data_IF_740789249699
#
_entry.id   IF_740789249699
#
_cell.length_a   1.000
_cell.length_b   1.000
_cell.length_c   1.000
_cell.angle_alpha   90.00
_cell.angle_beta   90.00
_cell.angle_gamma   90.00
#
_symmetry.space_group_name_H-M   'P 1'
#
loop_
_entity.id
_entity.type
_entity.pdbx_description
1 polymer ?
#
# COMPACT_ATOMS: atom_id res chain seq x y z
N UNK A 1 46.11 -40.29 20.55
CA UNK A 1 45.47 -39.32 21.17
C UNK A 1 45.33 -37.45 20.37
N UNK A 2 44.82 -38.30 19.03
CA UNK A 2 45.18 -36.96 17.94
C UNK A 2 43.58 -36.80 17.11
N UNK A 3 43.04 -37.73 17.46
CA UNK A 3 42.01 -38.13 16.54
C UNK A 3 40.22 -37.29 17.56
N UNK A 4 40.40 -36.42 18.45
CA UNK A 4 39.15 -36.17 19.06
C UNK A 4 38.96 -35.02 18.74
N UNK A 5 40.46 -34.25 18.18
CA UNK A 5 40.45 -32.37 18.25
C UNK A 5 39.60 -32.22 17.08
N UNK A 6 39.75 -32.82 16.00
CA UNK A 6 38.98 -32.30 14.97
C UNK A 6 37.36 -31.88 14.47
N UNK A 7 36.58 -32.47 15.55
CA UNK A 7 35.20 -32.73 15.24
C UNK A 7 34.56 -31.34 16.28
N UNK A 8 35.53 -30.67 16.99
CA UNK A 8 35.03 -29.12 17.19
C UNK A 8 35.64 -28.17 17.01
N UNK A 9 36.58 -28.26 15.72
CA UNK A 9 36.50 -26.97 15.02
C UNK A 9 35.29 -26.48 13.83
N UNK A 10 34.78 -27.42 13.74
CA UNK A 10 33.39 -27.05 12.36
C UNK A 10 32.43 -26.81 12.94
N UNK A 11 32.07 -26.08 14.04
CA UNK A 11 30.99 -25.34 14.24
C UNK A 11 31.29 -24.00 14.72
N UNK A 12 32.27 -23.20 14.42
CA UNK A 12 32.82 -22.45 14.36
C UNK A 12 32.74 -21.20 13.31
N UNK A 13 31.99 -21.77 12.31
CA UNK A 13 31.54 -21.07 11.62
C UNK A 13 30.61 -19.84 12.03
N UNK A 14 31.43 -18.68 11.37
CA UNK A 14 30.29 -17.65 11.81
C UNK A 14 28.70 -17.65 10.60
N UNK A 15 27.86 -18.00 11.41
CA UNK A 15 26.67 -18.13 11.21
C UNK A 15 26.68 -16.35 10.77
N UNK A 16 26.88 -15.98 9.81
CA UNK A 16 26.37 -14.77 9.02
C UNK A 16 24.79 -14.90 9.16
N UNK A 17 24.20 -14.52 10.12
CA UNK A 17 22.92 -13.74 10.02
C UNK A 17 22.54 -13.23 9.10
N UNK A 18 21.91 -13.73 8.39
CA UNK A 18 20.91 -12.80 7.43
C UNK A 18 20.66 -11.39 8.06
N UNK A 19 20.92 -10.64 8.55
CA UNK A 19 20.48 -9.55 9.23
C UNK A 19 20.30 -8.52 8.29
N UNK A 20 18.64 -7.79 8.04
CA UNK A 20 18.51 -6.40 7.14
C UNK A 20 19.40 -5.51 7.93
N UNK A 21 20.84 -4.92 7.06
CA UNK A 21 21.81 -4.01 7.98
C UNK A 21 21.53 -2.81 6.69
N UNK A 22 22.38 -2.27 7.08
CA UNK A 22 22.30 -0.78 6.10
C UNK A 22 21.03 -0.10 5.73
N UNK A 23 20.18 -0.26 5.08
CA UNK A 23 19.04 0.12 4.47
C UNK A 23 17.93 -0.44 4.99
N UNK A 24 16.92 0.04 6.15
CA UNK A 24 15.54 -0.53 6.83
C UNK A 24 14.58 -0.21 6.21
N UNK A 25 14.54 0.38 5.03
CA UNK A 25 13.19 1.01 4.41
C UNK A 25 12.47 -0.64 3.52
N UNK A 26 11.61 -0.39 3.83
CA UNK A 26 10.57 -1.39 3.79
C UNK A 26 10.25 -2.39 4.88
N UNK A 27 11.28 -2.30 5.78
CA UNK A 27 11.07 -3.71 7.35
C UNK A 27 10.40 -2.89 8.12
N UNK A 28 9.89 -3.88 8.99
CA UNK A 28 9.49 -3.46 10.33
C UNK A 28 10.05 -4.60 11.37
N UNK A 29 10.02 -4.27 12.34
CA UNK A 29 10.46 -5.04 13.45
C UNK A 29 9.56 -6.04 14.16
N UNK A 30 9.91 -7.43 14.00
CA UNK A 30 9.00 -8.27 14.61
C UNK A 30 8.96 -8.50 16.23
N UNK A 31 10.04 -7.88 16.91
CA UNK A 31 10.29 -8.09 18.43
C UNK A 31 11.70 -9.07 18.50
N UNK A 32 12.02 -9.37 17.46
CA UNK A 32 13.75 -10.18 17.18
C UNK A 32 14.20 -10.04 16.56
N UNK A 33 13.67 -9.59 15.36
CA UNK A 33 14.55 -8.91 13.77
C UNK A 33 13.57 -7.94 12.98
N UNK A 34 14.44 -7.21 12.35
CA UNK A 34 13.76 -6.66 10.92
C UNK A 34 13.35 -7.63 10.14
N UNK A 35 12.39 -7.31 9.49
CA UNK A 35 11.66 -8.35 8.69
C UNK A 35 10.96 -7.82 7.47
N UNK A 36 11.35 -8.41 6.13
CA UNK A 36 10.21 -7.75 4.97
C UNK A 36 8.92 -7.07 5.08
N UNK A 37 8.20 -6.01 5.36
CA UNK A 37 6.66 -5.92 4.97
C UNK A 37 6.60 -6.30 3.59
N UNK A 38 5.16 -6.92 3.34
CA UNK A 38 3.99 -7.28 2.56
C UNK A 38 4.78 -6.19 1.35
N UNK A 39 4.34 -5.10 1.26
CA UNK A 39 5.26 -3.86 0.94
C UNK A 39 6.40 -3.64 -0.19
N UNK A 40 7.16 -4.83 0.69
CA UNK A 40 8.90 -4.16 -0.18
C UNK A 40 9.02 -5.15 -1.13
N UNK A 41 7.70 -6.31 -1.67
CA UNK A 41 7.84 -6.60 -2.82
C UNK A 41 6.97 -6.75 -3.41
N UNK A 42 5.71 -6.31 -3.18
CA UNK A 42 4.26 -5.94 -3.72
C UNK A 42 3.89 -5.52 -5.11
N UNK A 43 5.34 -4.55 -5.22
CA UNK A 43 5.28 -3.99 -7.39
C UNK A 43 6.14 -5.39 -7.96
N UNK A 44 6.36 -5.12 -9.29
CA UNK A 44 6.57 -5.71 -10.19
C UNK A 44 7.87 -5.11 -10.13
N UNK A 45 9.44 -5.79 -10.58
CA UNK A 45 10.28 -5.19 -11.28
C UNK A 45 9.87 -4.52 -12.96
N UNK A 46 10.41 -3.61 -13.33
CA UNK A 46 10.75 -2.93 -14.45
C UNK A 46 11.27 -3.07 -15.45
N UNK A 47 12.42 -3.67 -15.04
CA UNK A 47 13.16 -4.76 -16.08
C UNK A 47 12.83 -6.43 -15.77
N UNK A 48 13.22 -6.86 -16.44
CA UNK A 48 13.11 -8.59 -16.69
C UNK A 48 13.61 -8.99 -14.66
N UNK A 49 12.97 -10.01 -13.95
CA UNK A 49 14.07 -10.39 -12.97
C UNK A 49 14.91 -11.29 -13.29
N UNK A 50 15.27 -11.54 -14.17
CA UNK A 50 16.20 -12.22 -14.37
C UNK A 50 17.61 -11.22 -14.74
N UNK A 51 17.15 -9.86 -15.24
CA UNK A 51 18.36 -8.99 -15.45
C UNK A 51 18.39 -8.15 -14.39
N UNK A 52 17.28 -7.97 -13.16
CA UNK A 52 17.53 -7.42 -11.28
C UNK A 52 18.88 -8.43 -10.98
N UNK A 53 18.35 -9.96 -10.90
CA UNK A 53 19.37 -10.81 -10.49
C UNK A 53 20.54 -10.85 -10.75
N UNK A 54 21.10 -10.56 -11.72
CA UNK A 54 22.54 -10.26 -12.65
C UNK A 54 22.97 -8.77 -12.43
N UNK A 55 22.13 -7.68 -12.08
CA UNK A 55 22.46 -6.18 -11.76
C UNK A 55 22.76 -6.21 -10.26
N UNK A 56 21.40 -6.94 -9.46
CA UNK A 56 21.68 -6.93 -8.43
C UNK A 56 21.42 -8.34 -7.22
N UNK A 57 22.98 -9.09 -7.25
CA UNK A 57 23.03 -10.27 -6.87
C UNK A 57 22.91 -10.63 -5.74
N UNK A 58 22.12 -11.27 -4.78
CA UNK A 58 21.61 -11.30 -3.86
C UNK A 58 23.51 -11.93 -2.76
N UNK A 59 23.30 -11.52 -1.57
CA UNK A 59 24.74 -11.47 -0.73
C UNK A 59 24.63 -13.05 -0.67
N UNK A 60 23.85 -13.36 0.27
CA UNK A 60 23.81 -15.29 0.52
C UNK A 60 22.95 -15.29 -0.37
N UNK A 61 23.26 -16.16 -1.44
CA UNK A 61 22.25 -16.99 -2.19
C UNK A 61 21.58 -18.31 -1.90
N UNK A 62 21.25 -19.27 -0.72
CA UNK A 62 20.46 -19.53 -0.13
C UNK A 62 19.23 -18.94 0.41
N UNK A 63 19.79 -17.72 0.97
CA UNK A 63 18.46 -16.47 1.39
C UNK A 63 17.65 -16.62 0.10
N UNK A 64 18.56 -15.98 -0.90
CA UNK A 64 17.75 -15.71 -2.22
C UNK A 64 17.29 -13.96 -1.65
N UNK A 65 16.06 -13.38 -2.29
CA UNK A 65 15.73 -12.15 -2.80
C UNK A 65 15.18 -11.48 -1.57
N UNK A 66 14.40 -10.16 -1.41
CA UNK A 66 13.56 -9.81 -0.26
C UNK A 66 12.72 -10.76 0.02
N UNK A 67 12.21 -11.36 1.19
CA UNK A 67 10.54 -11.81 0.70
C UNK A 67 10.37 -11.55 2.33
N UNK A 68 8.41 -10.96 1.92
CA UNK A 68 7.91 -10.87 3.59
C UNK A 68 8.25 -11.66 4.42
N UNK A 69 8.25 -11.39 5.65
CA UNK A 69 8.19 -11.99 7.04
C UNK A 69 9.74 -12.29 7.14
N UNK A 70 10.14 -12.52 6.67
CA UNK A 70 11.57 -12.64 6.35
C UNK A 70 13.27 -11.70 6.57
N UNK A 71 13.91 -11.96 6.99
CA UNK A 71 15.47 -11.24 7.39
C UNK A 71 16.19 -10.94 6.39
N UNK A 72 16.25 -11.39 5.18
CA UNK A 72 16.76 -11.70 4.36
C UNK A 72 17.49 -10.42 3.82
N UNK A 73 19.28 -10.45 3.90
CA UNK A 73 19.99 -9.18 3.21
C UNK A 73 19.43 -8.83 2.29
N UNK A 74 19.14 -6.97 1.56
CA UNK A 74 19.23 -6.33 1.06
C UNK A 74 20.00 -6.77 0.03
N UNK A 75 20.01 -6.95 -1.69
CA UNK A 75 21.41 -6.41 -2.24
C UNK A 75 22.32 -5.25 -2.16
N UNK A 76 23.87 -5.75 -1.85
CA UNK A 76 24.47 -4.58 -1.24
C UNK A 76 23.98 -3.38 -2.55
N UNK A 77 24.21 -3.58 -4.08
CA UNK A 77 24.42 -2.71 -4.83
C UNK A 77 22.86 -2.08 -5.22
N UNK A 78 22.05 -2.60 -4.30
CA UNK A 78 20.62 -2.07 -4.45
C UNK A 78 20.64 -0.31 -3.80
N UNK A 79 21.60 -0.29 -2.88
CA UNK A 79 21.41 1.04 -2.04
C UNK A 79 23.41 1.24 -1.49
N UNK A 80 24.48 0.90 -1.75
CA UNK A 80 26.04 1.18 -2.10
C UNK A 80 26.56 0.61 -2.67
N UNK A 81 27.56 1.17 -2.93
CA UNK A 81 29.14 0.52 -3.78
C UNK A 81 29.66 -0.23 -2.38
N UNK A 82 29.77 -0.31 -1.39
CA UNK A 82 30.69 -1.30 -0.45
C UNK A 82 30.26 -2.83 -0.66
N UNK A 83 31.15 -3.46 -0.08
CA UNK A 83 31.08 -4.70 -0.51
C UNK A 83 30.74 -5.59 0.59
N UNK A 84 30.61 -4.89 1.86
CA UNK A 84 29.94 -5.46 3.39
C UNK A 84 29.40 -4.55 4.33
N UNK A 85 28.68 -5.29 5.10
CA UNK A 85 27.58 -4.54 5.87
C UNK A 85 28.50 -4.18 7.36
N UNK A 86 28.18 -3.00 8.40
CA UNK A 86 27.31 -2.09 7.61
C UNK A 86 28.32 -1.30 6.75
N UNK A 87 27.24 -0.48 5.75
CA UNK A 87 27.63 -0.06 4.50
C UNK A 87 26.77 1.26 4.71
N UNK A 88 26.96 2.24 4.21
CA UNK A 88 26.51 3.65 4.17
C UNK A 88 25.20 3.89 2.81
N UNK A 89 24.70 4.49 2.77
CA UNK A 89 23.31 4.56 1.29
C UNK A 89 24.06 5.54 0.76
N UNK A 90 24.37 4.91 -0.52
CA UNK A 90 24.72 5.71 -1.62
C UNK A 90 22.71 5.84 -2.55
N UNK A 91 22.87 7.52 -2.40
CA UNK A 91 21.36 7.75 -3.03
C UNK A 91 21.46 7.30 -4.65
N UNK A 92 22.05 7.72 -5.42
CA UNK A 92 22.18 7.57 -6.63
C UNK A 92 21.95 5.61 -6.73
N UNK A 93 22.38 4.93 -6.34
CA UNK A 93 22.71 3.39 -6.43
C UNK A 93 21.25 3.40 -5.94
N UNK A 94 20.84 3.56 -4.73
CA UNK A 94 19.13 3.52 -4.21
C UNK A 94 18.03 3.69 -5.22
N UNK A 95 18.20 5.36 -6.14
CA UNK A 95 17.61 5.82 -6.89
C UNK A 95 17.61 4.53 -8.23
N UNK A 96 18.50 4.37 -8.61
CA UNK A 96 18.51 3.48 -10.01
C UNK A 96 18.13 1.89 -9.57
N UNK A 97 17.88 1.31 -8.21
CA UNK A 97 17.70 -0.04 -7.86
C UNK A 97 15.95 0.32 -7.78
N UNK A 98 15.73 1.35 -7.25
CA UNK A 98 13.82 1.78 -7.50
C UNK A 98 13.42 1.88 -8.26
N UNK A 99 14.07 2.94 -9.25
CA UNK A 99 13.38 3.10 -10.62
C UNK A 99 13.35 1.67 -11.48
N UNK A 100 14.16 0.59 -11.55
CA UNK A 100 14.48 -0.63 -12.58
C UNK A 100 14.07 -1.86 -11.90
N UNK A 101 14.83 -2.14 -10.61
CA UNK A 101 14.79 -3.16 -9.66
C UNK A 101 14.10 -3.31 -8.59
N UNK A 102 12.92 -2.63 -8.02
CA UNK A 102 12.05 -2.17 -6.49
C UNK A 102 12.01 -3.58 -6.08
N UNK A 103 11.69 -4.64 -6.46
CA UNK A 103 10.82 -6.19 -6.02
C UNK A 103 12.12 -6.50 -5.59
N UNK A 104 12.92 -6.91 -6.79
CA UNK A 104 14.37 -7.62 -6.36
C UNK A 104 15.12 -6.79 -4.96
N UNK A 105 15.00 -5.50 -5.07
CA UNK A 105 15.67 -4.86 -4.07
C UNK A 105 14.80 -4.51 -2.85
N UNK A 106 13.71 -4.98 -2.88
CA UNK A 106 12.63 -4.69 -1.54
C UNK A 106 12.47 -3.36 -0.70
N UNK A 107 11.99 -2.92 -2.62
CA UNK A 107 11.60 -1.22 -1.99
C UNK A 107 10.39 -0.64 -3.15
N UNK A 108 9.54 -1.82 -2.87
CA UNK A 108 8.22 -1.34 -3.42
C UNK A 108 7.73 -0.09 -2.74
N UNK A 109 8.00 -0.34 -1.52
CA UNK A 109 7.10 0.19 -0.15
C UNK A 109 7.62 2.00 -1.03
N UNK A 110 8.56 1.95 -1.10
CA UNK A 110 8.99 3.49 -1.40
C UNK A 110 8.70 4.16 -3.33
N UNK A 111 7.79 3.29 -4.06
CA UNK A 111 7.66 3.52 -5.49
C UNK A 111 6.79 4.39 -5.05
N UNK A 112 6.02 5.30 -6.13
CA UNK A 112 5.35 6.36 -6.11
C UNK A 112 3.65 5.63 -6.23
N UNK A 113 3.66 4.63 -6.52
CA UNK A 113 2.43 3.21 -6.30
C UNK A 113 2.09 3.24 -4.64
N UNK A 114 3.23 3.02 -4.01
CA UNK A 114 2.97 2.36 -2.83
C UNK A 114 2.97 3.11 -1.90
N UNK A 115 3.85 4.32 -1.93
CA UNK A 115 4.73 5.37 -1.45
C UNK A 115 3.81 5.99 -0.41
N UNK A 116 2.31 5.59 -0.22
CA UNK A 116 0.71 6.43 0.51
C UNK A 116 0.98 5.85 1.63
N UNK A 117 -0.01 7.01 2.79
CA UNK A 117 -0.43 6.31 3.48
C UNK A 117 -2.01 5.49 3.15
N UNK A 118 -2.70 4.57 4.22
CA UNK A 118 -3.74 3.83 4.22
C UNK A 118 -4.94 5.12 5.12
N UNK A 119 -6.07 4.71 4.74
CA UNK A 119 -6.75 5.68 5.50
C UNK A 119 -6.46 5.31 7.14
N UNK A 120 -7.19 6.19 8.13
CA UNK A 120 -6.46 6.05 9.50
C UNK A 120 -7.68 4.90 10.02
N UNK A 121 -9.03 4.81 9.84
CA UNK A 121 -9.60 3.69 9.99
C UNK A 121 -10.75 3.03 8.66
N UNK A 122 -9.81 2.10 7.63
CA UNK A 122 -9.97 1.40 6.95
C UNK A 122 -11.14 0.50 7.25
N UNK A 123 -12.03 -0.29 6.14
CA UNK A 123 -13.11 -1.07 6.36
C UNK A 123 -12.18 -2.57 6.75
N UNK A 124 -10.91 -2.79 6.03
CA UNK A 124 -9.92 -3.53 5.83
C UNK A 124 -9.24 -3.56 6.71
N UNK A 125 -8.46 -4.71 7.28
CA UNK A 125 -6.93 -4.70 8.13
C UNK A 125 -6.03 -4.57 6.62
N UNK A 126 -5.83 -3.48 6.14
CA UNK A 126 -4.62 -3.23 5.50
C UNK A 126 -3.45 -3.70 5.13
N UNK A 127 -2.81 -5.13 6.59
CA UNK A 127 -1.85 -5.75 6.53
C UNK A 127 -2.33 -6.73 6.33
N UNK A 128 -3.34 -8.04 6.08
CA UNK A 128 -3.84 -8.75 5.59
C UNK A 128 -4.00 -8.84 4.48
N UNK A 129 -3.97 -7.98 3.44
CA UNK A 129 -4.30 -7.86 2.08
C UNK A 129 -3.29 -8.58 1.00
N UNK A 130 -3.37 -9.72 0.20
CA UNK A 130 -2.98 -10.45 -0.49
C UNK A 130 -3.28 -9.82 -1.82
N UNK A 131 -2.19 -10.41 -2.88
CA UNK A 131 -1.88 -9.44 -4.08
C UNK A 131 -3.30 -10.04 -4.86
N UNK A 132 -3.82 -11.19 -4.79
CA UNK A 132 -5.30 -11.86 -5.45
C UNK A 132 -6.30 -10.76 -4.94
N UNK A 133 -6.12 -10.41 -4.03
CA UNK A 133 -7.45 -9.10 -3.26
C UNK A 133 -6.92 -8.25 -4.15
N UNK A 134 -5.91 -7.99 -4.52
CA UNK A 134 -5.80 -6.50 -5.08
C UNK A 134 -5.89 -6.14 -6.88
N UNK A 135 -6.48 -7.55 -7.45
CA UNK A 135 -6.81 -7.68 -8.58
C UNK A 135 -8.35 -8.07 -8.93
N UNK A 136 -8.88 -8.64 -7.27
CA UNK A 136 -9.95 -8.93 -7.33
C UNK A 136 -11.20 -7.78 -7.67
N UNK A 137 -12.31 -8.14 -8.70
CA UNK A 137 -12.98 -7.02 -9.04
C UNK A 137 -13.93 -6.70 -7.42
N UNK A 138 -14.34 -7.46 -6.35
CA UNK A 138 -14.90 -7.61 -5.65
C UNK A 138 -13.84 -6.50 -4.57
N UNK A 139 -13.08 -6.38 -4.41
CA UNK A 139 -11.82 -5.92 -3.41
C UNK A 139 -11.00 -4.87 -3.86
N UNK A 140 -10.87 -4.35 -5.52
CA UNK A 140 -9.91 -3.43 -5.76
C UNK A 140 -10.30 -2.50 -5.82
N UNK A 141 -12.06 -1.62 -5.78
CA UNK A 141 -12.35 -0.24 -5.14
C UNK A 141 -11.86 -0.19 -4.02
N UNK A 142 -12.40 -1.05 -3.17
CA UNK A 142 -12.88 -0.89 -1.73
C UNK A 142 -11.17 -0.73 -1.26
N UNK A 143 -10.03 -1.53 -1.51
CA UNK A 143 -8.93 -1.14 -1.38
C UNK A 143 -8.07 -0.09 -2.05
N UNK A 144 -8.23 0.27 -2.98
CA UNK A 144 -8.07 1.72 -3.68
C UNK A 144 -8.51 2.93 -2.63
N UNK A 145 -9.88 2.89 -2.12
CA UNK A 145 -10.10 3.87 -1.40
C UNK A 145 -9.64 3.56 0.05
N UNK A 146 -9.23 2.62 0.70
CA UNK A 146 -9.11 2.31 2.46
C UNK A 146 -7.88 1.97 2.62
N UNK A 147 -7.04 1.55 1.62
CA UNK A 147 -5.57 0.86 1.38
C UNK A 147 -4.66 0.51 0.34
N UNK A 148 -4.93 2.03 -0.25
CA UNK A 148 -3.62 1.99 -1.32
C UNK A 148 -2.64 1.78 -1.44
N UNK A 149 -2.11 1.89 -0.15
CA UNK A 149 -0.53 1.55 -0.48
C UNK A 149 -0.43 -0.07 -0.15
N UNK A 150 -1.60 -0.87 0.07
CA UNK A 150 -1.34 -2.54 0.06
C UNK A 150 -1.34 -3.09 -1.13
N UNK A 151 -1.93 -2.02 -2.51
CA UNK A 151 -2.20 -2.71 -4.02
C UNK A 151 -1.31 -2.17 -5.00
N UNK A 152 -0.70 -0.84 -4.52
CA UNK A 152 -0.31 -0.18 -5.54
C UNK A 152 -1.39 1.07 -5.90
N UNK A 153 -2.13 1.83 -4.90
CA UNK A 153 -3.39 2.53 -6.01
C UNK A 153 -2.65 3.54 -5.17
N UNK A 154 -1.84 3.90 -4.67
CA UNK A 154 -1.70 5.32 -3.75
C UNK A 154 -1.65 6.82 -4.73
N UNK A 155 -1.46 6.68 -6.24
CA UNK A 155 -1.87 7.50 -7.51
C UNK A 155 -2.93 7.75 -7.95
N UNK A 156 -4.27 6.69 -7.64
CA UNK A 156 -5.53 6.21 -8.07
C UNK A 156 -6.53 7.25 -7.33
N UNK A 157 -5.93 8.40 -6.73
CA UNK A 157 -7.02 8.64 -6.03
C UNK A 157 -8.08 8.25 -5.57
N UNK A 158 -8.19 7.21 -5.11
CA UNK A 158 -9.14 5.98 -4.51
C UNK A 158 -9.99 5.44 -5.77
N UNK A 159 -9.85 6.45 -6.81
CA UNK A 159 -10.74 5.57 -8.16
C UNK A 159 -9.89 4.58 -9.02
N UNK A 160 -10.39 2.82 -9.32
CA UNK A 160 -9.83 2.56 -10.11
C UNK A 160 -10.73 1.93 -10.56
N UNK A 161 -10.35 0.89 -11.58
CA UNK A 161 -11.43 -0.10 -12.27
C UNK A 161 -11.90 -1.03 -11.24
N UNK A 162 -12.71 -1.80 -10.98
CA UNK A 162 -13.06 -2.56 -10.72
C UNK A 162 -12.11 -4.25 -10.94
N UNK A 163 -12.24 -4.24 -12.62
CA UNK A 163 -11.81 -5.04 -13.20
C UNK A 163 -10.56 -5.03 -14.47
N UNK A 164 -9.66 -5.49 -14.76
CA UNK A 164 -8.49 -5.37 -15.15
C UNK A 164 -8.84 -4.52 -16.85
N UNK A 165 -9.57 -5.57 -17.17
CA UNK A 165 -9.40 -5.58 -18.87
C UNK A 165 -10.33 -4.50 -19.19
N UNK A 166 -10.87 -3.37 -18.93
CA UNK A 166 -11.54 -2.49 -18.93
C UNK A 166 -10.93 -1.42 -20.49
N UNK A 167 -9.78 -1.61 -20.49
CA UNK A 167 -8.83 -0.99 -21.21
C UNK A 167 -8.77 -1.70 -22.72
N UNK A 168 -8.94 -2.46 -22.76
CA UNK A 168 -9.25 -3.41 -24.00
C UNK A 168 -10.04 -3.08 -25.12
N UNK A 169 -11.53 -2.75 -24.67
CA UNK A 169 -12.58 -2.12 -25.63
C UNK A 169 -12.87 -0.67 -24.87
N UNK A 170 -12.60 0.80 -25.12
CA UNK A 170 -13.07 1.84 -24.49
C UNK A 170 -14.26 1.70 -25.48
N UNK A 171 -14.80 1.49 -26.05
CA UNK A 171 -15.78 1.66 -26.64
C UNK A 171 -17.38 1.38 -25.76
N UNK A 172 -16.47 0.56 -24.96
CA UNK A 172 -18.24 0.05 -24.05
C UNK A 172 -18.26 1.32 -22.60
N UNK A 173 -17.37 2.15 -22.94
CA UNK A 173 -17.80 3.72 -22.01
C UNK A 173 -19.20 4.04 -22.57
N UNK A 174 -19.42 4.18 -23.95
CA UNK A 174 -21.00 4.92 -24.76
C UNK A 174 -21.50 4.29 -24.88
N UNK A 175 -21.26 2.74 -25.07
CA UNK A 175 -22.40 2.14 -25.51
C UNK A 175 -23.51 1.88 -24.04
N UNK A 176 -25.14 2.15 -24.78
CA UNK A 176 -25.86 2.50 -23.79
C UNK A 176 -26.36 1.52 -22.76
N UNK A 177 -26.34 0.37 -23.34
CA UNK A 177 -26.93 -0.83 -23.14
C UNK A 177 -25.48 -1.84 -21.93
N UNK A 178 -24.37 -0.80 -21.63
CA UNK A 178 -23.03 -1.18 -20.95
C UNK A 178 -22.87 -0.17 -19.91
N UNK A 179 -24.30 0.92 -19.63
CA UNK A 179 -23.56 1.89 -18.93
C UNK A 179 -23.18 1.63 -17.44
N UNK A 180 -24.72 0.54 -16.87
CA UNK A 180 -23.91 0.04 -15.65
C UNK A 180 -22.88 -0.52 -15.43
N UNK A 181 -22.67 -1.28 -16.26
CA UNK A 181 -21.49 -2.03 -16.20
C UNK A 181 -20.37 -0.97 -15.57
N UNK A 182 -20.16 -0.11 -16.96
CA UNK A 182 -18.96 0.51 -17.03
C UNK A 182 -19.39 1.59 -15.52
N UNK A 183 -19.84 2.06 -15.05
CA UNK A 183 -20.18 3.06 -13.53
C UNK A 183 -19.77 2.13 -12.95
N UNK A 184 -20.11 0.68 -12.79
CA UNK A 184 -19.88 -0.21 -11.59
C UNK A 184 -18.39 -0.44 -11.91
N UNK A 185 -17.94 -1.10 -13.36
CA UNK A 185 -16.55 -1.90 -13.05
C UNK A 185 -15.31 -0.76 -13.52
N UNK A 186 -15.52 -0.11 -14.57
CA UNK A 186 -14.57 0.47 -15.51
C UNK A 186 -14.62 2.09 -15.17
N UNK A 187 -14.31 2.67 -13.84
CA UNK A 187 -15.14 3.47 -13.14
C UNK A 187 -13.83 5.12 -13.71
N UNK A 188 -12.11 3.78 -13.75
CA UNK A 188 -11.50 4.88 -14.19
C UNK A 188 -11.05 4.78 -15.25
N UNK A 189 -11.04 3.99 -16.46
CA UNK A 189 -11.05 3.69 -17.92
C UNK A 189 -11.94 4.96 -18.49
N UNK A 190 -13.19 4.44 -18.27
CA UNK A 190 -14.19 5.11 -18.40
C UNK A 190 -14.33 6.80 -18.14
N UNK A 191 -13.80 7.23 -17.42
CA UNK A 191 -13.87 8.54 -16.33
C UNK A 191 -15.35 9.00 -15.96
N UNK A 192 -15.51 7.48 -14.54
CA UNK A 192 -16.70 7.76 -14.28
C UNK A 192 -16.26 7.40 -12.66
N UNK A 193 -14.87 7.55 -12.59
CA UNK A 193 -14.77 7.99 -11.49
C UNK A 193 -15.40 9.32 -10.81
N UNK A 194 -16.43 8.97 -10.21
CA UNK A 194 -17.42 10.21 -9.03
C UNK A 194 -16.02 11.14 -8.82
N UNK A 195 -15.89 12.37 -9.31
CA UNK A 195 -14.77 13.21 -8.74
C UNK A 195 -14.97 13.39 -7.06
N UNK A 196 -13.83 12.38 -6.96
CA UNK A 196 -13.85 12.95 -5.51
C UNK A 196 -13.37 14.45 -5.42
N UNK A 197 -14.20 15.34 -5.73
CA UNK A 197 -15.14 16.21 -4.94
C UNK A 197 -15.07 15.47 -3.05
N UNK A 198 -13.84 15.86 -2.70
CA UNK A 198 -14.75 16.09 -1.33
C UNK A 198 -15.95 16.48 -1.46
N UNK A 199 -16.96 15.99 -1.05
CA UNK A 199 -18.02 16.07 -0.51
C UNK A 199 -18.08 17.16 0.68
N UNK A 200 -17.35 17.78 0.50
CA UNK A 200 -18.33 19.06 1.12
C UNK A 200 -19.90 19.21 0.37
N UNK A 201 -20.48 18.36 0.88
CA UNK A 201 -21.99 18.69 0.87
C UNK A 201 -22.14 19.43 1.94
N UNK A 202 -21.51 20.61 1.48
CA UNK A 202 -22.30 22.07 2.02
C UNK A 202 -23.71 21.80 0.93
N UNK A 203 -24.54 21.04 1.89
CA UNK A 203 -25.80 21.05 2.39
C UNK A 203 -26.34 22.93 2.09
N UNK A 204 -25.76 23.20 0.87
CA UNK A 204 -26.40 24.86 1.17
C UNK A 204 -28.62 24.35 0.59
N UNK A 205 -29.00 23.63 1.56
CA UNK A 205 -30.25 23.59 1.90
C UNK A 205 -30.20 24.89 2.48
N UNK A 206 -30.77 25.96 1.79
CA UNK A 206 -31.04 27.26 2.35
C UNK A 206 -32.53 27.34 3.68
N UNK A 207 -31.79 26.68 4.63
CA UNK A 207 -32.64 26.50 5.93
C UNK A 207 -32.33 27.75 6.63
N UNK A 208 -33.57 28.62 7.46
CA UNK A 208 -32.97 29.50 8.09
C UNK A 208 -32.54 29.54 9.59
N UNK A 209 -32.97 27.87 10.00
CA UNK A 209 -32.70 27.57 11.06
C UNK A 209 -32.70 25.94 11.19
N UNK A 210 -31.53 25.42 11.90
CA UNK A 210 -31.53 24.21 12.60
C UNK A 210 -31.90 24.39 13.98
N UNK A 211 -32.17 22.33 13.88
CA UNK A 211 -32.50 22.21 15.36
C UNK A 211 -31.44 21.78 16.03
N UNK A 212 -31.23 22.32 16.95
CA UNK A 212 -30.15 22.05 18.43
C UNK A 212 -29.68 20.44 18.37
N UNK A 213 -28.18 20.37 18.37
CA UNK A 213 -27.38 19.65 18.80
C UNK A 213 -28.25 18.69 20.30
N UNK A 214 -28.76 17.65 20.08
CA UNK A 214 -28.60 16.63 21.28
C UNK A 214 -27.91 15.60 21.71
N UNK A 215 -26.18 16.11 21.76
CA UNK A 215 -25.29 15.48 22.30
C UNK A 215 -24.10 16.82 22.38
N UNK A 216 -23.01 16.65 23.15
CA UNK A 216 -22.12 17.54 23.23
C UNK A 216 -20.63 16.88 22.44
N UNK A 217 -20.77 15.92 22.13
CA UNK A 217 -19.65 15.48 20.97
C UNK A 217 -19.81 15.42 20.06
N UNK A 218 -21.12 16.68 19.43
CA UNK A 218 -21.18 16.72 17.86
C UNK A 218 -20.45 17.55 17.07
N UNK A 219 -19.52 18.44 17.73
CA UNK A 219 -18.33 19.03 17.25
C UNK A 219 -17.12 18.14 16.85
N UNK A 220 -16.67 17.51 17.84
CA UNK A 220 -15.73 16.31 17.80
C UNK A 220 -16.00 15.16 16.82
N UNK A 221 -17.40 14.87 16.89
CA UNK A 221 -17.96 13.64 15.29
C UNK A 221 -18.07 14.79 14.23
N UNK A 222 -18.30 15.50 14.23
CA UNK A 222 -18.48 16.79 12.99
C UNK A 222 -16.69 16.70 12.40
N UNK A 223 -15.91 16.91 13.37
CA UNK A 223 -14.59 16.89 13.01
C UNK A 223 -13.79 15.52 12.08
N UNK A 224 -14.70 14.53 13.03
CA UNK A 224 -14.39 12.76 12.15
C UNK A 224 -15.38 12.81 11.16
N UNK A 225 -16.04 13.39 10.43
CA UNK A 225 -16.93 13.49 9.50
C UNK A 225 -18.15 12.97 9.57
N UNK A 226 -18.71 12.94 10.80
CA UNK A 226 -19.84 12.32 11.04
C UNK A 226 -21.09 12.81 10.23
N UNK A 227 -21.09 13.84 10.00
CA UNK A 227 -21.82 14.83 8.95
C UNK A 227 -22.15 14.49 7.83
N UNK A 228 -20.59 14.01 7.05
CA UNK A 228 -21.07 13.54 5.78
C UNK A 228 -20.81 11.79 5.56
N UNK A 229 -20.77 11.12 6.65
CA UNK A 229 -20.80 9.65 6.82
C UNK A 229 -21.94 8.60 6.10
N UNK A 230 -22.31 8.62 5.19
CA UNK A 230 -23.32 7.67 4.54
C UNK A 230 -23.78 6.20 5.78
N UNK A 231 -22.82 5.93 6.70
CA UNK A 231 -23.24 4.94 7.50
C UNK A 231 -24.58 5.28 8.53
N UNK A 232 -24.13 6.40 8.61
CA UNK A 232 -25.34 6.96 9.53
C UNK A 232 -26.50 7.37 8.31
N UNK A 233 -27.75 7.53 8.93
CA UNK A 233 -29.26 7.82 8.13
C UNK A 233 -28.72 9.30 8.15
N UNK A 234 -29.19 9.86 7.25
CA UNK A 234 -29.71 11.54 7.16
C UNK A 234 -30.43 11.69 8.54
N UNK A 235 -31.57 11.14 8.56
CA UNK A 235 -32.07 11.20 9.92
C UNK A 235 -31.98 11.21 11.14
N UNK A 236 -30.81 9.76 11.47
CA UNK A 236 -29.51 9.53 12.48
C UNK A 236 -28.72 11.23 12.74
N UNK A 237 -28.06 11.69 11.52
CA UNK A 237 -27.39 12.42 11.38
C UNK A 237 -28.07 14.11 11.89
N UNK A 238 -29.03 14.14 11.43
CA UNK A 238 -30.10 15.38 11.81
C UNK A 238 -30.77 15.09 13.69
N UNK A 239 -30.73 14.15 14.31
CA UNK A 239 -31.38 13.63 15.27
C UNK A 239 -29.99 13.78 16.31
N UNK A 240 -29.12 14.13 15.92
CA UNK A 240 -28.04 14.08 16.74
C UNK A 240 -27.21 15.41 17.14
N UNK A 241 -27.22 15.88 15.58
CA UNK A 241 -26.25 17.07 15.26
C UNK A 241 -26.61 17.92 14.38
N UNK A 242 -27.74 18.07 13.83
CA UNK A 242 -28.69 18.79 12.89
C UNK A 242 -28.24 20.59 12.89
N UNK A 243 -27.51 21.00 13.95
CA UNK A 243 -27.14 22.10 14.06
C UNK A 243 -25.70 22.35 13.43
N UNK A 244 -24.86 21.42 14.00
CA UNK A 244 -23.47 20.91 13.77
C UNK A 244 -23.29 20.19 12.50
N UNK A 245 -24.04 20.02 11.53
CA UNK A 245 -23.90 18.93 10.76
C UNK A 245 -24.80 19.73 9.61
N UNK A 246 -25.65 21.32 9.94
CA UNK A 246 -26.25 22.13 9.14
C UNK A 246 -27.37 21.00 8.19
N UNK A 247 -28.28 20.38 9.00
CA UNK A 247 -29.24 19.25 8.45
C UNK A 247 -30.29 19.96 8.96
N UNK A 248 -31.45 20.71 7.70
CA UNK A 248 -32.66 20.31 7.79
C UNK A 248 -33.36 19.35 7.31
#
# INVERSE_FOLDING_TARGET
MIALISLVLAFLAPQAQAVIGGDLNCTTYNGTAFVWTPAATACSNVISDSSCAILYPAPVTADGFPSPGRDQQRPLTCYTTASATPAGIVMDMKKAALDNCPRTCGLCCQTTAYSCSNVAFPRLNCATITSSQCVSAAWRTIIATDCPSACGFCNSGGCVDAVLDCANDVTICRTVGLQDFVNTYCQRTCNRCSSSTITTTSLTATCTSYNADSSTACTAWAANGFCTNTFYTLAQRKAYCARTCRIC
#
